data_IF_431551391296
#
_entry.id   IF_431551391296
#
_cell.length_a   1.000
_cell.length_b   1.000
_cell.length_c   1.000
_cell.angle_alpha   90.00
_cell.angle_beta   90.00
_cell.angle_gamma   90.00
#
_symmetry.space_group_name_H-M   'P 1'
#
loop_
_entity.id
_entity.type
_entity.pdbx_description
1 polymer ?
#
# COMPACT_ATOMS: atom_id res chain seq x y z
N UNK A 1 3.65 21.14 13.30
CA UNK A 1 3.43 20.48 11.49
C UNK A 1 4.83 20.92 11.08
N UNK A 2 6.25 20.03 10.50
CA UNK A 2 6.84 20.24 9.58
C UNK A 2 6.87 20.85 8.72
N UNK A 3 7.52 21.92 8.01
CA UNK A 3 7.57 22.56 6.72
C UNK A 3 7.33 20.87 5.65
N UNK A 4 7.83 20.10 5.82
CA UNK A 4 8.17 18.87 4.86
C UNK A 4 6.81 17.96 4.84
N UNK A 5 5.82 18.17 6.23
CA UNK A 5 4.09 17.81 6.48
C UNK A 5 3.54 18.65 5.40
N UNK A 6 3.75 19.88 5.26
CA UNK A 6 3.02 20.64 4.47
C UNK A 6 2.86 20.93 2.73
N UNK A 7 3.86 19.79 2.48
CA UNK A 7 3.50 19.67 1.00
C UNK A 7 3.81 18.40 0.46
N UNK A 8 3.32 17.58 1.39
CA UNK A 8 3.02 16.39 0.79
C UNK A 8 1.17 16.88 0.50
N UNK A 9 1.43 16.97 -0.92
CA UNK A 9 -0.47 16.90 -1.48
C UNK A 9 -0.68 15.32 -1.10
N UNK A 10 -1.60 14.86 -0.35
CA UNK A 10 -2.27 13.83 -0.24
C UNK A 10 -3.85 13.38 -0.71
N UNK A 11 -3.95 12.64 -1.63
CA UNK A 11 -5.42 12.68 -2.15
C UNK A 11 -5.70 10.96 -1.57
N UNK A 12 -7.30 11.37 -0.94
CA UNK A 12 -7.84 10.16 -0.36
C UNK A 12 -8.42 9.51 -1.42
N UNK A 13 -8.62 8.26 -1.84
CA UNK A 13 -9.09 7.41 -3.08
C UNK A 13 -10.01 6.44 -2.16
N UNK A 14 -11.13 5.94 -2.52
CA UNK A 14 -11.69 4.64 -2.41
C UNK A 14 -11.06 3.74 -3.27
N UNK A 15 -10.86 2.29 -3.43
CA UNK A 15 -10.22 1.51 -4.39
C UNK A 15 -10.37 0.29 -3.96
N UNK A 16 -10.65 -0.66 -5.09
CA UNK A 16 -10.40 -1.69 -5.02
C UNK A 16 -9.07 -2.34 -4.39
N UNK A 17 -8.91 -3.67 -4.01
CA UNK A 17 -7.64 -3.87 -3.52
C UNK A 17 -6.63 -4.89 -4.42
N UNK A 18 -5.84 -3.50 -5.40
CA UNK A 18 -4.98 -3.87 -6.07
C UNK A 18 -3.63 -2.77 -5.88
N UNK A 19 -2.43 -3.07 -5.25
CA UNK A 19 -1.21 -2.33 -5.88
C UNK A 19 -1.02 -2.84 -7.27
N UNK A 20 -0.15 -1.90 -7.68
CA UNK A 20 -0.16 -2.01 -8.86
C UNK A 20 0.60 -3.41 -9.43
N UNK A 21 1.52 -4.12 -8.79
CA UNK A 21 2.55 -5.16 -8.98
C UNK A 21 1.85 -6.02 -7.92
N UNK A 22 1.15 -6.08 -7.25
CA UNK A 22 0.56 -7.38 -6.32
C UNK A 22 -0.19 -7.67 -5.97
N UNK A 23 -1.20 -9.27 -5.70
CA UNK A 23 -2.40 -9.19 -5.55
C UNK A 23 -1.92 -9.69 -3.83
N UNK A 24 -3.28 -9.27 -3.15
CA UNK A 24 -2.88 -9.21 -1.31
C UNK A 24 -4.01 -10.18 -1.24
N UNK A 25 -4.00 -10.97 0.04
CA UNK A 25 -5.27 -11.91 0.77
C UNK A 25 -4.69 -11.97 1.71
N UNK A 26 -6.20 -12.76 2.45
CA UNK A 26 -6.00 -12.91 3.85
C UNK A 26 -6.25 -14.82 3.93
N UNK A 27 -5.45 -15.48 4.70
CA UNK A 27 -5.98 -16.51 5.02
C UNK A 27 -7.75 -16.70 5.71
N UNK A 28 -7.94 -15.98 6.35
CA UNK A 28 -9.30 -15.59 6.93
C UNK A 28 -10.06 -14.93 6.27
N UNK A 29 -10.03 -14.53 5.39
CA UNK A 29 -11.04 -14.40 3.92
C UNK A 29 -10.51 -13.22 3.53
N UNK A 30 -11.31 -12.65 2.04
CA UNK A 30 -11.63 -11.63 1.89
C UNK A 30 -11.35 -9.99 2.92
N UNK A 31 -10.91 -8.64 2.26
CA UNK A 31 -11.06 -7.66 3.07
C UNK A 31 -10.96 -6.66 2.10
N UNK A 32 -11.47 -5.71 2.57
CA UNK A 32 -11.71 -4.41 1.47
C UNK A 32 -10.43 -3.24 1.90
N UNK A 33 -9.85 -2.22 1.31
CA UNK A 33 -9.43 -1.24 1.38
C UNK A 33 -10.05 -0.22 1.75
N UNK A 34 -10.05 0.16 3.03
CA UNK A 34 -10.52 1.28 3.94
C UNK A 34 -10.50 2.93 3.36
N UNK A 35 -8.82 3.21 2.93
CA UNK A 35 -8.09 3.93 2.78
C UNK A 35 -7.09 3.81 1.54
N UNK A 36 -7.50 4.91 0.95
CA UNK A 36 -6.01 4.91 -0.04
C UNK A 36 -5.34 6.04 -0.15
N UNK A 37 -4.05 6.54 0.38
CA UNK A 37 -3.63 7.75 0.45
C UNK A 37 -2.82 7.81 -0.54
N UNK A 38 -2.72 8.62 -1.44
CA UNK A 38 -1.80 8.90 -2.07
C UNK A 38 -0.77 9.82 -1.93
N UNK A 39 0.74 9.87 -1.84
CA UNK A 39 1.12 10.88 -1.50
C UNK A 39 2.32 11.60 -3.15
N UNK A 40 2.68 12.69 -3.38
CA UNK A 40 3.57 12.50 -4.31
C UNK A 40 4.06 14.30 -4.34
N UNK A 41 5.52 13.69 -4.82
CA UNK A 41 6.29 15.16 -5.26
C UNK A 41 7.10 14.86 -5.75
N UNK A 42 7.92 16.20 -6.61
CA UNK A 42 8.49 15.93 -7.91
C UNK A 42 9.81 14.95 -8.23
N UNK A 43 10.03 14.04 -6.66
CA UNK A 43 11.04 13.02 -6.96
C UNK A 43 10.30 11.67 -6.61
N UNK A 44 9.45 11.88 -5.90
CA UNK A 44 8.92 10.16 -5.42
C UNK A 44 7.38 10.33 -5.51
N UNK A 45 6.86 9.26 -5.80
CA UNK A 45 5.56 8.80 -5.96
C UNK A 45 5.10 7.67 -4.49
N UNK A 46 4.10 7.81 -3.40
CA UNK A 46 3.86 6.91 -2.68
C UNK A 46 2.45 6.78 -2.71
N UNK A 47 2.30 5.45 -2.42
CA UNK A 47 0.69 5.18 -2.19
C UNK A 47 0.63 4.40 -1.34
N UNK A 48 -0.33 4.37 -0.10
CA UNK A 48 0.22 3.41 1.12
C UNK A 48 -2.10 3.04 1.03
N UNK A 49 -2.15 1.47 1.37
CA UNK A 49 -3.48 1.26 1.60
C UNK A 49 -3.51 0.60 3.38
N UNK A 50 -4.53 1.06 3.67
CA UNK A 50 -5.30 0.43 4.55
C UNK A 50 -6.37 -0.69 4.52
N UNK A 51 -6.32 -1.16 5.17
CA UNK A 51 -7.44 -2.66 4.79
C UNK A 51 -8.03 -2.66 6.18
N UNK A 52 -9.10 -3.29 5.99
CA UNK A 52 -10.20 -3.46 7.00
C UNK A 52 -9.98 -3.99 7.98
N UNK A 53 -8.72 -5.51 8.08
CA UNK A 53 -8.13 -6.20 8.62
C UNK A 53 -7.36 -5.70 9.38
N UNK A 54 -6.56 -4.32 8.59
CA UNK A 54 -5.69 -3.96 9.36
C UNK A 54 -4.23 -3.97 9.04
N UNK A 55 -4.29 -4.29 7.90
CA UNK A 55 -2.64 -4.85 7.10
C UNK A 55 -3.10 -3.11 6.54
N UNK A 56 -1.82 -2.75 6.85
CA UNK A 56 -0.81 -2.06 5.77
C UNK A 56 -0.15 -1.96 5.02
N UNK A 57 -0.22 -1.37 3.83
CA UNK A 57 0.60 -1.87 2.10
C UNK A 57 1.33 -0.68 1.96
N UNK A 58 2.28 -0.48 1.67
CA UNK A 58 2.98 0.60 0.55
C UNK A 58 3.72 0.56 -0.33
N UNK A 59 3.16 1.10 -1.61
CA UNK A 59 3.86 0.94 -2.59
C UNK A 59 4.93 2.09 -2.87
N UNK A 60 6.24 2.46 -2.99
CA UNK A 60 6.82 3.21 -2.94
C UNK A 60 8.00 3.57 -4.45
N UNK A 61 7.43 4.63 -5.24
CA UNK A 61 8.15 4.62 -6.59
C UNK A 61 9.35 5.73 -6.52
N UNK A 62 10.39 5.26 -6.57
CA UNK A 62 11.78 6.25 -6.55
C UNK A 62 13.03 5.74 -7.59
N UNK A 63 13.05 6.85 -8.51
CA UNK A 63 13.78 6.97 -10.14
C UNK A 63 13.23 5.66 -10.56
N UNK A 64 13.87 4.30 -10.68
CA UNK A 64 13.78 3.48 -11.79
C UNK A 64 13.01 2.25 -11.06
N UNK A 65 12.98 2.13 -9.28
CA UNK A 65 12.71 1.00 -8.38
C UNK A 65 11.52 1.34 -7.84
N UNK A 66 10.69 0.26 -7.53
CA UNK A 66 9.55 0.22 -6.68
C UNK A 66 9.85 -1.05 -5.58
N UNK A 67 9.19 -0.54 -4.38
CA UNK A 67 9.63 -0.68 -3.21
C UNK A 67 8.01 -0.81 -2.13
N UNK A 68 7.78 -2.13 -2.09
CA UNK A 68 6.87 -2.84 -1.47
C UNK A 68 6.96 -2.74 0.07
N UNK A 69 6.11 -2.23 0.68
CA UNK A 69 6.08 -2.55 2.27
C UNK A 69 4.95 -3.09 3.36
N UNK A 70 5.01 -3.71 4.12
CA UNK A 70 4.18 -4.61 4.78
C UNK A 70 4.40 -4.06 6.21
N UNK A 71 2.85 -4.26 7.11
CA UNK A 71 3.17 -3.87 8.52
C UNK A 71 3.35 -5.11 9.00
N UNK A 72 2.85 -6.40 8.62
CA UNK A 72 3.08 -7.78 8.88
C UNK A 72 3.65 -8.45 7.77
N UNK A 73 4.12 -9.34 8.36
CA UNK A 73 4.70 -10.70 7.97
C UNK A 73 3.75 -11.03 6.49
N UNK A 74 4.35 -11.37 5.49
CA UNK A 74 3.70 -12.45 4.34
C UNK A 74 4.73 -13.32 4.05
N UNK A 75 3.30 -14.29 3.20
CA UNK A 75 4.11 -15.29 2.58
C UNK A 75 3.73 -14.93 1.03
N UNK A 76 4.10 -15.45 0.05
CA UNK A 76 3.91 -15.62 -1.50
C UNK A 76 3.93 -16.79 -1.79
N UNK A 77 2.77 -16.94 -2.22
CA UNK A 77 2.45 -18.44 -2.72
C UNK A 77 2.16 -18.85 -3.83
N UNK A 78 2.02 -17.83 -4.82
CA UNK A 78 2.61 -17.93 -6.11
C UNK A 78 3.48 -16.57 -6.66
N UNK A 79 3.74 -16.24 -7.56
CA UNK A 79 4.41 -14.95 -8.21
C UNK A 79 3.42 -13.91 -8.15
N UNK A 80 3.65 -12.95 -7.04
CA UNK A 80 3.12 -11.92 -7.31
C UNK A 80 1.67 -11.88 -6.07
N UNK A 81 1.15 -12.59 -5.60
CA UNK A 81 0.66 -13.22 -4.99
C UNK A 81 1.04 -12.99 -3.33
N UNK A 82 0.74 -12.55 -2.46
CA UNK A 82 1.32 -12.31 -1.24
C UNK A 82 -0.10 -12.77 -0.13
N UNK A 83 -0.25 -13.59 1.02
CA UNK A 83 -0.73 -14.15 1.75
C UNK A 83 -0.27 -13.28 3.18
N UNK A 84 -1.06 -13.27 3.87
CA UNK A 84 -0.96 -12.46 5.41
C UNK A 84 -1.80 -13.50 6.29
N UNK A 85 -1.05 -13.76 7.57
CA UNK A 85 -2.39 -14.35 8.54
C UNK A 85 -2.28 -13.27 9.49
N UNK A 86 -3.68 -13.11 10.00
CA UNK A 86 -3.79 -11.87 11.15
C UNK A 86 -3.20 -12.01 12.25
#
# INVERSE_FOLDING_TARGET
MTEIESRLQYKYIKSNNRLAAVNLYSKNGPFDVIHNIVIHTDDRFQRIYIYENGIIASEEIYGDKTILRFNRPFSEDEHGTLSFDE
#
